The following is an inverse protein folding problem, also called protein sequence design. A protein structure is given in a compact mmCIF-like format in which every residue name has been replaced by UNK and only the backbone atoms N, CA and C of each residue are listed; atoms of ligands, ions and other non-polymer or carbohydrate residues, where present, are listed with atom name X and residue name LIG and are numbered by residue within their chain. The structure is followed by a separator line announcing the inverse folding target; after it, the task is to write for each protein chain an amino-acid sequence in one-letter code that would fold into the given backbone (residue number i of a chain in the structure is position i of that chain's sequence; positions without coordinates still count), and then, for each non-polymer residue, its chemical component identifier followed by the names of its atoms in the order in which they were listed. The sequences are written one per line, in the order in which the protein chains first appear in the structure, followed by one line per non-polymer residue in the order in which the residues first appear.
data_IF_150005814157
#
_entry.id   IF_150005814157
#
_cell.length_a   1.000
_cell.length_b   1.000
_cell.length_c   1.000
_cell.angle_alpha   90.00
_cell.angle_beta   90.00
_cell.angle_gamma   90.00
#
_symmetry.space_group_name_H-M   'P 1'
#
loop_
_entity.id
_entity.type
_entity.pdbx_description
1 polymer ?
#
# COMPACT_ATOMS: atom_id res chain seq x y z
N UNK A 1 16.19 -14.47 4.06
CA UNK A 1 15.54 -15.23 5.08
C UNK A 1 13.98 -14.68 5.49
N UNK A 2 12.76 -14.76 5.45
CA UNK A 2 11.82 -13.92 5.86
C UNK A 2 11.41 -14.78 6.83
N UNK A 3 11.30 -14.13 8.10
CA UNK A 3 11.25 -14.73 9.06
C UNK A 3 9.31 -14.99 9.47
N UNK A 4 9.07 -15.79 10.54
CA UNK A 4 7.97 -15.87 10.87
C UNK A 4 6.90 -14.59 11.07
N UNK A 5 7.81 -13.01 11.64
CA UNK A 5 7.43 -12.05 12.28
C UNK A 5 7.38 -10.89 10.83
N UNK A 6 7.91 -11.41 9.53
CA UNK A 6 7.44 -10.36 8.91
C UNK A 6 6.20 -11.07 8.31
N UNK A 7 6.00 -12.45 8.03
CA UNK A 7 4.91 -13.19 7.56
C UNK A 7 3.23 -12.76 8.60
N UNK A 8 4.07 -12.47 9.69
CA UNK A 8 2.46 -12.11 10.25
C UNK A 8 2.28 -10.91 10.49
N UNK A 9 3.80 -10.00 9.97
CA UNK A 9 2.96 -8.16 9.72
C UNK A 9 2.45 -8.04 8.31
N UNK A 10 2.78 -9.33 6.94
CA UNK A 10 2.25 -9.47 5.81
C UNK A 10 0.66 -9.49 6.47
N UNK A 11 0.29 -10.32 7.18
CA UNK A 11 -1.10 -10.70 7.30
C UNK A 11 -1.85 -9.21 8.16
N UNK A 12 -0.85 -8.49 8.38
CA UNK A 12 -1.07 -7.25 8.49
C UNK A 12 -1.55 -6.47 7.75
N UNK A 13 -2.96 -5.87 7.95
CA UNK A 13 -3.28 -4.84 6.46
C UNK A 13 -2.75 -4.00 6.23
N UNK A 14 -1.99 -3.31 6.99
CA UNK A 14 -0.76 -2.36 6.69
C UNK A 14 0.45 -2.33 7.36
N UNK A 15 1.54 -2.11 7.06
CA UNK A 15 2.81 -1.80 7.28
C UNK A 15 3.65 -0.98 6.79
N UNK A 16 4.57 -0.22 7.43
CA UNK A 16 5.76 0.15 7.13
C UNK A 16 7.18 -0.08 7.01
N UNK A 17 7.72 0.64 6.15
CA UNK A 17 9.32 0.30 5.79
C UNK A 17 9.81 1.72 5.65
N UNK A 18 10.89 1.33 6.46
CA UNK A 18 12.05 2.33 6.54
C UNK A 18 13.79 2.07 5.54
N UNK A 19 14.17 2.74 5.07
CA UNK A 19 15.60 2.80 4.70
C UNK A 19 16.41 4.01 5.12
N UNK A 20 17.28 3.71 5.91
CA UNK A 20 18.69 4.60 6.05
C UNK A 20 19.57 4.59 5.01
N UNK A 21 19.81 6.01 3.90
CA UNK A 21 20.83 6.18 3.14
C UNK A 21 21.60 7.39 3.51
N UNK A 22 22.71 7.69 3.91
CA UNK A 22 23.57 9.07 4.15
C UNK A 22 22.92 9.90 4.89
N UNK A 23 22.64 9.28 6.10
CA UNK A 23 21.70 10.20 6.96
C UNK A 23 20.32 10.78 6.74
N UNK A 24 20.03 10.06 5.58
CA UNK A 24 18.18 10.44 5.07
C UNK A 24 17.44 9.46 5.11
N UNK A 25 16.38 9.11 6.10
CA UNK A 25 15.21 8.24 6.06
C UNK A 25 14.18 7.93 5.19
N UNK A 26 14.36 7.29 4.38
CA UNK A 26 13.16 7.26 3.17
C UNK A 26 11.88 6.28 4.09
N UNK A 27 10.62 6.20 3.76
CA UNK A 27 9.72 5.66 4.22
C UNK A 27 8.67 5.02 3.08
N UNK A 28 8.02 4.14 3.21
CA UNK A 28 7.06 4.32 3.01
C UNK A 28 5.96 3.03 3.13
N UNK A 29 4.78 3.56 3.15
CA UNK A 29 3.97 3.00 3.97
C UNK A 29 2.64 2.27 2.93
N UNK A 30 2.46 1.07 3.56
CA UNK A 30 1.84 -0.09 2.17
C UNK A 30 0.61 -0.16 3.24
N UNK A 31 -0.33 -0.03 2.54
CA UNK A 31 -1.90 -0.75 2.74
C UNK A 31 -2.99 -1.32 1.89
N UNK A 32 -3.34 -2.40 2.31
CA UNK A 32 -4.24 -3.22 1.89
C UNK A 32 -5.78 -2.74 2.49
N UNK A 33 -6.29 -2.46 1.03
CA UNK A 33 -8.30 -1.52 1.74
C UNK A 33 -9.59 -2.51 0.66
N UNK A 34 -10.04 -2.89 1.06
CA UNK A 34 -11.55 -3.33 -0.10
C UNK A 34 -11.57 -1.93 -0.56
N UNK A 35 -12.16 -1.79 -2.18
CA UNK A 35 -13.03 -0.99 -3.33
C UNK A 35 -14.26 -0.93 -2.33
N UNK A 36 -15.02 0.75 -2.04
CA UNK A 36 -16.29 0.18 -1.78
C UNK A 36 -17.53 -0.58 -3.10
N UNK A 37 -17.06 -0.50 -3.97
CA UNK A 37 -17.85 -1.71 -4.76
C UNK A 37 -18.20 -3.16 -3.97
N UNK A 38 -19.52 -3.27 -3.86
CA UNK A 38 -19.68 -4.77 -3.79
C UNK A 38 -19.23 -6.26 -4.05
N UNK A 39 -18.01 -5.87 -5.54
CA UNK A 39 -17.38 -6.68 -6.27
C UNK A 39 -16.51 -7.55 -5.08
N UNK A 40 -15.98 -7.53 -3.85
CA UNK A 40 -15.05 -7.91 -3.14
C UNK A 40 -13.82 -7.77 -3.92
N UNK A 41 -13.73 -6.58 -4.43
CA UNK A 41 -12.33 -5.96 -5.26
C UNK A 41 -11.37 -5.66 -3.85
N UNK A 42 -10.14 -5.32 -3.94
CA UNK A 42 -9.14 -5.24 -3.10
C UNK A 42 -7.86 -4.24 -3.58
N UNK A 43 -7.66 -3.66 -3.30
CA UNK A 43 -6.27 -2.60 -3.42
C UNK A 43 -5.30 -2.87 -2.74
N UNK A 44 -3.90 -2.95 -3.25
CA UNK A 44 -2.63 -2.43 -2.56
C UNK A 44 -2.12 -0.65 -2.70
N UNK A 45 -2.13 -0.15 -1.58
CA UNK A 45 -1.79 1.08 -1.89
C UNK A 45 -0.38 1.08 -1.12
N UNK A 46 0.10 2.09 -2.01
CA UNK A 46 1.78 2.58 -1.67
C UNK A 46 2.14 4.14 -1.13
N UNK A 47 2.55 4.75 0.24
CA UNK A 47 2.67 5.90 0.22
C UNK A 47 4.06 5.90 0.28
N UNK A 48 5.18 6.87 -0.75
CA UNK A 48 6.46 6.76 -0.32
C UNK A 48 7.20 8.24 0.05
N UNK A 49 8.19 8.15 0.53
CA UNK A 49 8.38 9.85 0.42
C UNK A 49 9.75 9.65 1.92
N UNK A 50 10.27 10.78 2.05
CA UNK A 50 10.99 11.26 3.19
C UNK A 50 10.36 10.89 4.82
N UNK A 51 10.75 10.29 5.87
CA UNK A 51 10.21 9.59 7.06
C UNK A 51 9.63 10.93 7.61
N UNK A 52 9.95 11.94 7.51
CA UNK A 52 9.31 13.39 8.38
C UNK A 52 9.06 14.38 7.57
N UNK A 53 8.46 13.95 6.17
CA UNK A 53 7.87 14.88 5.18
C UNK A 53 6.29 14.32 4.85
N UNK A 54 5.82 15.08 3.47
CA UNK A 54 4.83 14.09 3.12
C UNK A 54 5.17 13.31 1.88
N UNK A 55 4.56 12.32 1.78
CA UNK A 55 4.65 11.42 0.66
C UNK A 55 5.30 12.31 -0.47
N UNK A 56 6.40 12.11 -1.10
CA UNK A 56 6.25 12.23 -2.88
C UNK A 56 6.01 11.46 -3.49
N UNK A 57 5.49 10.66 -3.41
CA UNK A 57 4.73 9.44 -4.77
C UNK A 57 4.09 8.90 -3.67
N UNK A 58 2.42 8.49 -4.17
CA UNK A 58 1.77 7.68 -3.99
C UNK A 58 1.29 6.59 -5.06
N UNK A 59 1.20 5.16 -5.07
CA UNK A 59 0.97 4.14 -6.02
C UNK A 59 -0.07 3.23 -5.60
N UNK A 60 -0.88 2.95 -6.41
CA UNK A 60 -2.06 2.00 -6.40
C UNK A 60 -1.71 0.80 -7.12
N UNK A 61 -2.34 -0.50 -6.54
CA UNK A 61 -2.04 -1.95 -7.62
C UNK A 61 -3.65 -2.36 -7.24
N UNK A 62 -4.08 -2.95 -8.55
CA UNK A 62 -5.09 -3.80 -8.26
C UNK A 62 -6.18 -3.02 -9.59
N UNK A 63 -7.80 -3.79 -9.77
CA UNK A 63 -8.32 -4.38 -8.72
C UNK A 63 -7.94 -6.08 -8.27
N UNK A 64 -7.60 -6.59 -7.10
CA UNK A 64 -7.49 -7.75 -6.75
C UNK A 64 -8.77 -8.65 -6.68
N UNK A 65 -8.92 -9.98 -6.53
CA UNK A 65 -10.22 -10.58 -6.48
C UNK A 65 -9.94 -11.13 -5.36
N UNK A 66 -9.41 -10.46 -4.07
CA UNK A 66 -9.61 -11.12 -2.27
C UNK A 66 -8.49 -10.22 -1.96
N UNK A 67 -8.57 -11.01 -0.89
CA UNK A 67 -7.31 -10.32 0.48
C UNK A 67 -6.16 -11.05 -0.30
N UNK A 68 -6.70 -11.99 -0.50
CA UNK A 68 -5.20 -13.04 -0.50
C UNK A 68 -3.81 -12.91 -1.68
N UNK A 69 -5.09 -12.85 -2.69
CA UNK A 69 -3.80 -12.34 -3.81
C UNK A 69 -3.66 -10.86 -3.71
N UNK A 70 -4.31 -9.91 -3.17
CA UNK A 70 -3.29 -8.35 -2.72
C UNK A 70 -2.62 -8.35 -1.67
N UNK A 71 -2.81 -9.73 -0.74
CA UNK A 71 -1.59 -9.89 0.38
C UNK A 71 -0.26 -10.59 -0.78
N UNK A 72 -0.61 -11.64 -1.62
CA UNK A 72 0.81 -12.18 -1.76
C UNK A 72 1.35 -11.06 -3.06
N UNK A 73 0.63 -9.87 -3.34
CA UNK A 73 0.99 -8.52 -4.46
C UNK A 73 2.25 -8.34 -3.72
N UNK A 74 1.83 -7.75 -2.16
CA UNK A 74 2.08 -6.91 -1.29
C UNK A 74 3.42 -8.01 -0.80
N UNK A 75 3.84 -9.29 -0.65
CA UNK A 75 4.27 -10.01 0.14
C UNK A 75 5.69 -9.80 -1.20
N UNK A 76 5.42 -9.92 -2.06
CA UNK A 76 6.07 -9.62 -3.08
C UNK A 76 7.11 -8.46 -3.64
N UNK A 77 6.52 -7.30 -3.17
CA UNK A 77 6.83 -5.98 -3.12
C UNK A 77 8.21 -5.90 -2.09
N UNK A 78 7.38 -6.43 -0.87
CA UNK A 78 8.36 -6.46 0.76
C UNK A 78 9.45 -7.11 0.24
N UNK A 79 9.37 -8.43 -0.34
CA UNK A 79 10.56 -9.11 -0.53
C UNK A 79 11.51 -7.96 -1.23
N UNK A 80 10.98 -7.91 -2.80
CA UNK A 80 11.70 -6.85 -3.33
C UNK A 80 12.74 -5.63 -2.67
N UNK A 81 11.58 -4.97 -1.48
CA UNK A 81 12.44 -3.60 -0.78
C UNK A 81 13.08 -4.57 -0.14
N UNK A 82 13.24 -4.86 0.55
CA UNK A 82 13.69 -5.99 1.57
C UNK A 82 15.39 -6.13 0.51
N UNK A 83 15.33 -6.88 -0.67
CA UNK A 83 17.03 -6.82 -1.17
C UNK A 83 17.45 -5.41 -1.55
N UNK A 84 16.60 -4.26 -1.62
CA UNK A 84 16.99 -2.77 -1.53
C UNK A 84 17.31 -2.27 -0.45
N UNK A 85 17.26 -2.89 1.26
CA UNK A 85 17.60 -2.59 2.26
C UNK A 85 16.46 -1.98 2.82
N UNK A 86 15.18 -2.05 2.51
CA UNK A 86 14.09 -1.59 3.21
C UNK A 86 13.95 -2.66 4.32
N UNK A 87 13.71 -2.21 5.63
CA UNK A 87 12.88 -2.57 6.49
C UNK A 87 11.95 -2.39 7.42
N UNK A 88 11.27 -3.52 7.67
CA UNK A 88 9.76 -3.71 7.93
C UNK A 88 10.34 -2.72 9.88
N UNK A 89 9.04 -1.65 9.81
CA UNK A 89 9.09 -0.50 11.16
C UNK A 89 7.95 -0.74 11.72
N UNK A 90 7.94 -0.55 13.45
CA UNK A 90 6.95 -0.72 14.38
C UNK A 90 6.20 0.33 14.25
N UNK A 91 6.70 1.40 13.44
CA UNK A 91 5.75 3.19 13.03
C UNK A 91 4.64 3.11 13.06
N UNK A 92 3.57 4.29 13.81
CA UNK A 92 2.32 4.39 13.35
C UNK A 92 2.56 4.89 12.18
N UNK A 93 1.50 4.81 11.20
CA UNK A 93 1.08 5.48 9.76
C UNK A 93 1.07 7.03 10.13
N UNK A 94 1.79 7.72 9.16
CA UNK A 94 1.90 9.22 9.66
C UNK A 94 0.98 9.38 8.09
N UNK A 95 0.70 8.89 6.74
CA UNK A 95 0.03 9.13 5.35
C UNK A 95 -0.85 8.84 5.16
N UNK A 96 -1.79 8.07 6.46
CA UNK A 96 -3.22 7.49 6.15
C UNK A 96 -4.13 8.47 5.67
N UNK A 97 -4.31 9.68 5.42
CA UNK A 97 -5.04 10.72 4.51
C UNK A 97 -4.82 11.28 3.61
N UNK A 98 -3.73 10.69 2.83
CA UNK A 98 -2.93 10.96 1.90
C UNK A 98 -3.77 9.43 1.04
N UNK A 99 -3.36 8.03 1.58
CA UNK A 99 -3.37 7.22 1.65
C UNK A 99 -5.58 7.14 1.20
N UNK A 100 -5.76 7.75 1.84
CA UNK A 100 -7.47 7.56 1.68
C UNK A 100 -7.95 8.51 0.60
N UNK A 101 -7.16 9.47 0.62
CA UNK A 101 -7.75 10.43 -0.59
C UNK A 101 -7.62 9.59 -2.17
N UNK A 102 -6.55 8.65 -2.11
CA UNK A 102 -6.26 8.37 -3.68
C UNK A 102 -6.93 7.47 -3.45
N UNK A 103 -7.66 6.48 -2.50
CA UNK A 103 -8.22 5.40 -2.72
C UNK A 103 -9.90 6.12 -2.97
N UNK A 104 -10.42 7.50 -2.38
CA UNK A 104 -11.52 8.20 -3.08
C UNK A 104 -11.54 8.18 -4.81
N UNK A 105 -10.14 9.37 -5.13
CA UNK A 105 -10.12 9.60 -6.41
C UNK A 105 -10.06 8.09 -7.09
N UNK A 106 -9.89 6.84 -6.78
CA UNK A 106 -9.84 5.53 -7.72
C UNK A 106 -11.57 5.06 -7.84
N UNK A 107 -11.97 5.20 -6.31
CA UNK A 107 -13.40 4.86 -6.04
C UNK A 107 -14.60 6.04 -7.30
N UNK A 108 -13.82 7.22 -7.31
CA UNK A 108 -14.68 8.08 -8.00
C UNK A 108 -14.65 8.07 -9.35
N UNK A 109 -12.85 7.67 -10.03
CA UNK A 109 -12.56 7.30 -11.63
C UNK A 109 -13.60 5.95 -12.16
N UNK A 110 -13.76 5.39 -11.20
CA UNK A 110 -14.61 4.46 -11.85
C UNK A 110 -15.82 4.29 -11.50
N UNK A 111 -16.72 5.08 -10.45
CA UNK A 111 -18.08 5.05 -10.58
C UNK A 111 -18.27 5.96 -12.08
N UNK A 112 -17.47 6.82 -12.58
CA UNK A 112 -17.69 7.62 -14.08
C UNK A 112 -17.38 6.94 -14.68
N UNK A 113 -16.71 5.85 -14.84
CA UNK A 113 -16.25 4.96 -15.85
C UNK A 113 -17.88 4.21 -16.44
N UNK A 114 -18.21 3.80 -15.04
CA UNK A 114 -19.42 2.54 -15.00
C UNK A 114 -20.82 3.44 -15.76
N UNK A 115 -20.71 5.04 -14.58
CA UNK A 115 -22.33 5.66 -15.14
C UNK A 115 -21.75 5.91 -17.18
N UNK A 116 -20.76 5.81 -17.62
CA UNK A 116 -20.75 6.22 -19.18
C UNK A 116 -21.32 4.76 -20.09
N UNK A 117 -20.56 3.69 -19.14
CA UNK A 117 -21.02 2.46 -19.78
C UNK A 117 -22.36 2.00 -19.73
N UNK A 118 -23.44 2.87 -19.18
CA UNK A 118 -25.05 2.67 -18.98
C UNK A 118 -25.64 3.69 -19.95
N UNK A 119 -25.22 4.02 -21.11
CA UNK A 119 -25.63 4.64 -21.86
C UNK A 119 -25.52 4.19 -23.42
#
# INVERSE_FOLDING_TARGET
MNTVADQERIMQRSLCLTRECMGLMTRIECVIRPLRSDSGQWMVLFAAGMAAEQPSAIKSQGPFRGLPEAQSVLTSVIESLSLHGYQCADDVPIWALHVQAELRRIDSDRMVCQSSSLF
#
